data_IF_333555762805
#
_entry.id   IF_333555762805
#
_cell.length_a   1.000
_cell.length_b   1.000
_cell.length_c   1.000
_cell.angle_alpha   90.00
_cell.angle_beta   90.00
_cell.angle_gamma   90.00
#
_symmetry.space_group_name_H-M   'P 1'
#
loop_
_entity.id
_entity.type
_entity.pdbx_description
1 polymer ?
#
# COMPACT_ATOMS: atom_id res chain seq x y z
N UNK A 1 -9.22 -18.24 25.76
CA UNK A 1 -7.96 -19.19 25.74
C UNK A 1 -7.22 -19.74 24.51
N UNK A 2 -6.13 -18.90 25.11
CA UNK A 2 -4.89 -19.34 23.84
C UNK A 2 -4.82 -20.60 23.20
N UNK A 3 -4.97 -20.85 22.05
CA UNK A 3 -4.54 -21.75 20.96
C UNK A 3 -3.19 -21.51 21.19
N UNK A 4 -1.80 -21.87 22.11
CA UNK A 4 -0.49 -21.82 22.06
C UNK A 4 -0.58 -23.08 20.61
N UNK A 5 0.08 -22.33 19.85
CA UNK A 5 0.68 -23.06 18.51
C UNK A 5 1.54 -23.63 18.81
N UNK A 6 1.13 -24.75 18.18
CA UNK A 6 2.80 -25.46 17.90
C UNK A 6 3.12 -25.35 17.48
N UNK A 7 3.71 -24.19 17.56
CA UNK A 7 4.43 -22.96 16.44
C UNK A 7 6.06 -24.16 16.46
N UNK A 8 6.20 -24.56 15.26
CA UNK A 8 7.53 -24.97 14.80
C UNK A 8 8.30 -23.79 14.60
N UNK A 9 9.64 -24.46 15.58
CA UNK A 9 10.60 -23.27 15.45
C UNK A 9 10.55 -22.50 14.27
N UNK A 10 10.79 -20.97 14.47
CA UNK A 10 10.30 -20.27 13.48
C UNK A 10 11.57 -20.01 12.26
N UNK A 11 11.91 -20.64 11.24
CA UNK A 11 12.86 -21.47 10.44
C UNK A 11 12.69 -19.75 9.27
N UNK A 12 12.97 -19.97 8.39
CA UNK A 12 12.69 -18.44 7.35
C UNK A 12 11.09 -18.53 7.41
N UNK A 13 11.09 -17.00 7.44
CA UNK A 13 9.70 -16.93 7.07
C UNK A 13 9.07 -15.65 5.72
N UNK A 14 8.55 -16.35 5.36
CA UNK A 14 8.04 -15.20 3.84
C UNK A 14 6.39 -14.53 3.82
N UNK A 15 6.32 -13.77 4.10
CA UNK A 15 4.89 -13.52 4.07
C UNK A 15 3.97 -12.97 2.96
N UNK A 16 5.26 -12.74 1.66
CA UNK A 16 4.80 -12.87 0.41
C UNK A 16 6.19 -12.39 -0.66
N UNK A 17 5.98 -12.31 -1.57
CA UNK A 17 7.10 -12.31 -2.39
C UNK A 17 8.22 -10.74 -1.87
N UNK A 18 9.10 -10.71 -2.27
CA UNK A 18 10.45 -9.45 -1.69
C UNK A 18 9.99 -7.94 -3.01
N UNK A 19 10.52 -7.30 -2.44
CA UNK A 19 10.53 -6.20 -3.54
C UNK A 19 11.64 -5.96 -4.69
N UNK A 20 11.69 -5.83 -5.54
CA UNK A 20 13.29 -5.56 -6.07
C UNK A 20 13.86 -4.02 -5.65
N UNK A 21 12.77 -3.41 -5.08
CA UNK A 21 13.76 -2.06 -4.92
C UNK A 21 14.27 -2.49 -3.46
N UNK A 22 13.95 -3.29 -2.81
CA UNK A 22 15.09 -3.74 -1.07
C UNK A 22 16.12 -4.78 -1.55
N UNK A 23 17.04 -4.51 -0.87
CA UNK A 23 18.02 -5.52 -0.73
C UNK A 23 18.55 -5.14 0.79
N UNK A 24 18.70 -6.85 1.26
CA UNK A 24 19.37 -6.79 2.43
C UNK A 24 21.05 -6.25 2.83
N UNK A 25 21.10 -5.33 3.97
CA UNK A 25 22.29 -4.63 4.20
C UNK A 25 23.18 -6.40 5.03
N UNK A 26 24.05 -6.53 4.72
CA UNK A 26 24.93 -7.70 5.81
C UNK A 26 25.85 -6.97 6.03
N UNK A 27 25.78 -7.31 7.48
CA UNK A 27 26.53 -6.94 8.60
C UNK A 27 26.73 -7.97 9.69
N UNK A 28 28.29 -8.40 10.13
CA UNK A 28 28.77 -9.10 11.12
C UNK A 28 28.08 -8.40 12.46
N UNK A 29 26.97 -9.40 13.08
CA UNK A 29 26.78 -9.14 14.69
C UNK A 29 27.77 -10.11 15.60
N UNK A 30 27.67 -9.38 16.86
CA UNK A 30 28.18 -9.58 17.96
C UNK A 30 27.77 -10.78 19.01
N UNK A 31 26.12 -11.26 17.95
CA UNK A 31 26.31 -12.96 19.25
C UNK A 31 25.04 -13.20 18.01
N UNK A 32 25.09 -14.44 18.74
CA UNK A 32 23.73 -15.45 18.09
C UNK A 32 23.02 -15.33 19.03
N UNK A 33 21.77 -16.28 18.46
CA UNK A 33 20.40 -16.01 19.36
C UNK A 33 20.59 -16.97 20.64
N UNK A 34 21.97 -17.92 20.36
CA UNK A 34 22.14 -19.22 21.13
C UNK A 34 22.76 -18.27 22.45
N UNK A 35 23.59 -17.53 22.42
CA UNK A 35 24.37 -16.17 22.89
C UNK A 35 23.56 -15.72 23.91
N UNK A 36 22.49 -15.20 23.30
CA UNK A 36 21.68 -14.15 23.83
C UNK A 36 20.81 -15.34 24.86
N UNK A 37 20.39 -16.06 24.68
CA UNK A 37 19.84 -16.98 25.74
C UNK A 37 20.73 -17.23 26.95
N UNK A 38 21.94 -17.46 27.03
CA UNK A 38 23.13 -17.52 27.97
C UNK A 38 23.16 -16.26 28.50
N UNK A 39 22.92 -14.98 28.07
CA UNK A 39 23.30 -13.89 28.48
C UNK A 39 22.05 -13.43 29.88
N UNK A 40 22.57 -12.36 30.51
CA UNK A 40 21.92 -11.42 31.17
C UNK A 40 20.14 -10.69 30.47
N UNK A 41 19.51 -11.90 30.58
CA UNK A 41 18.20 -11.35 29.25
C UNK A 41 17.23 -12.17 30.46
N UNK A 42 15.91 -11.50 30.01
CA UNK A 42 15.00 -11.65 30.63
C UNK A 42 14.31 -13.37 30.68
N UNK A 43 13.54 -14.06 31.68
CA UNK A 43 12.79 -15.20 31.50
C UNK A 43 12.25 -15.31 30.49
N UNK A 44 11.33 -14.56 29.69
CA UNK A 44 10.58 -14.52 28.21
C UNK A 44 11.33 -14.33 27.27
N UNK A 45 12.62 -13.63 27.24
CA UNK A 45 13.43 -13.89 25.92
C UNK A 45 14.03 -14.89 26.07
N UNK A 46 14.59 -15.58 27.21
CA UNK A 46 15.14 -16.80 27.22
C UNK A 46 14.06 -18.18 26.43
N UNK A 47 12.75 -18.17 26.88
CA UNK A 47 11.88 -19.27 26.49
C UNK A 47 11.34 -18.84 25.29
N UNK A 48 11.58 -17.70 24.53
CA UNK A 48 11.01 -17.43 23.23
C UNK A 48 11.66 -17.51 21.77
N UNK A 49 13.36 -17.42 22.23
CA UNK A 49 14.38 -17.05 21.60
C UNK A 49 14.29 -18.36 20.40
N UNK A 50 14.35 -19.61 20.82
CA UNK A 50 14.06 -20.51 19.83
C UNK A 50 12.56 -20.04 18.58
N UNK A 51 11.77 -19.20 19.11
CA UNK A 51 10.87 -18.51 18.05
C UNK A 51 11.30 -17.33 17.28
N UNK A 52 12.14 -17.05 17.21
CA UNK A 52 13.03 -15.78 16.66
C UNK A 52 13.38 -16.33 15.24
N UNK A 53 12.94 -15.29 14.32
CA UNK A 53 13.27 -15.88 12.56
C UNK A 53 15.09 -15.77 12.41
N UNK A 54 15.23 -16.29 11.46
CA UNK A 54 16.48 -17.02 10.73
C UNK A 54 16.40 -17.23 9.76
N UNK A 55 17.86 -16.95 8.91
CA UNK A 55 18.30 -17.11 7.34
C UNK A 55 17.20 -15.90 6.74
N UNK A 56 17.24 -16.02 5.54
CA UNK A 56 16.53 -15.63 4.35
C UNK A 56 14.97 -15.17 4.55
N UNK A 57 14.86 -13.93 5.05
CA UNK A 57 12.87 -13.79 5.87
C UNK A 57 12.13 -12.29 4.63
N UNK A 58 11.11 -12.44 4.67
CA UNK A 58 10.24 -11.28 3.93
C UNK A 58 9.40 -11.37 4.47
N UNK A 59 9.67 -9.86 5.29
CA UNK A 59 8.15 -9.26 6.25
C UNK A 59 7.51 -7.86 5.22
N UNK A 60 6.56 -7.74 5.11
CA UNK A 60 5.70 -6.81 4.17
C UNK A 60 6.50 -6.38 2.77
N UNK A 61 7.26 -7.32 2.52
CA UNK A 61 7.87 -7.43 0.75
C UNK A 61 9.09 -6.89 1.10
N UNK A 62 9.13 -6.74 2.10
CA UNK A 62 10.71 -6.28 2.42
C UNK A 62 11.26 -7.32 2.73
N UNK A 63 12.42 -8.05 2.00
CA UNK A 63 13.42 -9.07 2.48
C UNK A 63 15.04 -8.26 3.24
N UNK A 64 14.80 -9.47 4.01
CA UNK A 64 15.99 -9.39 4.99
C UNK A 64 16.70 -10.54 5.36
N UNK A 65 18.18 -10.84 5.55
CA UNK A 65 19.08 -11.76 5.90
C UNK A 65 19.45 -11.52 7.35
N UNK A 66 18.88 -12.56 7.85
CA UNK A 66 19.07 -12.69 9.62
C UNK A 66 20.05 -13.45 9.71
N UNK A 67 21.48 -13.30 10.51
CA UNK A 67 22.72 -14.15 10.97
C UNK A 67 22.52 -14.11 12.53
N UNK A 68 23.38 -13.47 12.50
CA UNK A 68 24.17 -12.88 14.21
C UNK A 68 23.64 -11.55 13.70
N UNK A 69 23.15 -11.65 15.43
CA UNK A 69 22.66 -10.16 15.45
C UNK A 69 23.48 -9.37 16.14
N UNK A 70 22.76 -7.67 16.24
CA UNK A 70 23.26 -6.66 16.90
C UNK A 70 22.89 -6.70 18.26
N UNK A 71 23.55 -7.16 19.16
CA UNK A 71 22.98 -7.00 20.86
C UNK A 71 23.53 -5.79 21.76
N UNK A 72 22.79 -5.14 22.10
CA UNK A 72 23.82 -3.56 22.64
C UNK A 72 23.08 -3.04 24.27
N UNK A 73 23.49 -3.53 24.89
CA UNK A 73 23.18 -2.98 26.40
C UNK A 73 23.80 -2.54 27.14
N UNK A 74 25.29 -2.75 27.02
CA UNK A 74 25.89 -1.71 28.55
C UNK A 74 27.38 -1.03 27.96
N UNK A 75 27.16 -1.39 26.44
CA UNK A 75 28.63 -0.74 25.46
C UNK A 75 27.79 -0.70 24.03
N UNK A 76 28.55 0.76 23.95
CA UNK A 76 28.84 0.58 22.94
C UNK A 76 28.99 -0.33 21.12
N UNK A 77 27.72 -0.12 20.63
CA UNK A 77 28.52 -1.33 19.17
C UNK A 77 28.26 -0.92 17.79
N UNK A 78 29.41 -1.00 17.54
CA UNK A 78 29.20 -0.76 15.91
C UNK A 78 29.63 -1.61 14.71
N UNK A 79 28.93 -1.53 13.91
CA UNK A 79 28.62 -2.53 12.52
C UNK A 79 28.82 -1.79 11.04
N UNK A 80 30.03 -2.34 10.45
CA UNK A 80 30.54 -1.38 9.44
C UNK A 80 30.08 -2.78 8.15
N UNK A 81 29.61 -1.80 7.17
CA UNK A 81 28.55 -1.98 6.06
C UNK A 81 29.54 -1.95 4.51
N UNK A 82 29.20 -2.68 3.35
CA UNK A 82 29.65 -2.54 2.50
C UNK A 82 28.87 -1.28 1.83
N UNK A 83 29.55 -0.14 1.95
CA UNK A 83 28.78 0.81 1.58
C UNK A 83 27.93 1.40 0.90
N UNK A 84 26.46 1.77 1.56
CA UNK A 84 25.27 1.61 1.35
C UNK A 84 24.87 3.03 0.84
N UNK A 85 24.26 2.95 -0.48
CA UNK A 85 23.60 4.24 -1.16
C UNK A 85 21.95 3.80 -1.04
N UNK A 86 20.81 4.74 0.00
CA UNK A 86 19.69 4.18 0.12
C UNK A 86 19.24 5.37 0.49
N UNK A 87 17.65 5.26 -0.03
CA UNK A 87 16.76 6.93 0.36
C UNK A 87 16.05 5.98 2.17
N UNK A 88 15.90 4.49 1.76
CA UNK A 88 15.28 3.71 3.13
C UNK A 88 15.79 2.66 4.02
N UNK A 89 16.29 2.82 5.49
CA UNK A 89 17.07 1.73 6.06
C UNK A 89 15.58 1.09 6.73
N UNK A 90 15.22 -0.31 6.26
CA UNK A 90 13.91 -0.61 7.32
C UNK A 90 15.17 -2.06 8.39
N UNK A 91 14.40 -1.34 9.33
CA UNK A 91 15.04 -1.98 10.36
C UNK A 91 14.19 -3.29 11.11
N UNK A 92 14.91 -4.41 11.13
CA UNK A 92 13.91 -5.31 12.10
C UNK A 92 14.89 -5.62 12.95
N UNK A 93 14.02 -5.37 14.38
CA UNK A 93 14.66 -5.17 15.47
C UNK A 93 13.44 -4.95 16.59
N UNK A 94 14.15 -5.96 18.00
CA UNK A 94 13.16 -5.59 19.43
C UNK A 94 14.53 -5.34 20.25
N UNK A 95 13.08 -5.02 21.66
CA UNK A 95 14.27 -4.77 22.78
C UNK A 95 13.27 -6.30 23.87
N UNK A 96 14.14 -6.48 24.89
CA UNK A 96 13.75 -6.97 26.14
C UNK A 96 12.47 -6.77 26.40
N UNK A 97 12.27 -7.58 27.40
CA UNK A 97 11.05 -7.27 28.13
C UNK A 97 11.25 -6.91 29.68
N UNK A 98 11.39 -5.41 30.23
CA UNK A 98 11.22 -5.04 31.82
C UNK A 98 10.40 -5.10 32.26
N UNK A 99 10.57 -5.74 33.40
CA UNK A 99 8.92 -6.15 34.36
C UNK A 99 8.69 -4.90 35.16
N UNK A 100 7.45 -4.88 34.89
CA UNK A 100 6.65 -3.10 35.78
C UNK A 100 6.77 -3.60 37.25
N UNK A 101 7.15 -3.08 37.76
CA UNK A 101 6.53 -2.62 39.54
C UNK A 101 5.79 -2.98 40.25
N UNK A 102 4.99 -3.65 40.97
CA UNK A 102 4.00 -3.56 41.23
C UNK A 102 4.26 -3.28 42.88
N UNK A 103 3.40 -2.00 43.01
CA UNK A 103 3.35 -1.44 44.84
C UNK A 103 2.55 -2.92 45.36
N UNK A 104 2.97 -2.68 46.87
CA UNK A 104 2.80 -3.18 47.75
C UNK A 104 0.99 -3.75 48.19
N UNK A 105 0.18 -2.62 47.13
CA UNK A 105 -1.09 -3.22 47.13
C UNK A 105 -1.56 -3.80 45.77
N UNK A 106 -0.89 -4.34 45.13
CA UNK A 106 -0.70 -4.57 43.67
C UNK A 106 -1.70 -3.47 42.83
N UNK A 107 -1.13 -2.75 42.68
CA UNK A 107 -1.42 -1.73 41.13
C UNK A 107 -0.07 -1.20 40.78
N UNK A 108 -0.31 -0.79 39.69
CA UNK A 108 0.66 -0.53 38.94
C UNK A 108 1.00 1.36 39.50
N UNK A 109 2.47 1.18 40.05
CA UNK A 109 2.27 2.97 40.16
C UNK A 109 2.66 3.67 38.61
N UNK A 110 2.43 4.92 39.08
CA UNK A 110 2.65 5.66 37.81
C UNK A 110 3.72 5.56 36.10
N UNK A 111 3.08 4.72 35.61
CA UNK A 111 3.56 3.86 34.94
C UNK A 111 3.61 4.14 33.17
N UNK A 112 4.64 3.62 32.63
CA UNK A 112 4.51 4.01 31.08
C UNK A 112 3.96 2.76 30.43
N UNK A 113 3.44 2.18 30.76
CA UNK A 113 2.67 0.59 30.69
C UNK A 113 3.60 -0.33 30.37
N UNK A 114 3.11 -1.31 29.92
CA UNK A 114 3.70 -2.67 29.36
C UNK A 114 5.22 -2.32 28.27
N UNK A 115 4.46 -1.61 27.96
CA UNK A 115 5.63 -1.34 26.66
C UNK A 115 6.35 0.04 26.92
N UNK A 116 6.54 0.60 28.17
CA UNK A 116 7.44 2.10 28.63
C UNK A 116 7.19 2.71 27.62
N UNK A 117 6.17 3.55 27.31
CA UNK A 117 5.76 4.24 26.07
C UNK A 117 7.03 5.75 26.09
N UNK A 118 7.31 5.63 24.96
CA UNK A 118 8.61 6.85 24.66
C UNK A 118 9.96 6.79 25.47
N UNK A 119 9.84 5.52 26.28
CA UNK A 119 11.59 5.81 26.59
C UNK A 119 12.27 5.34 25.44
N UNK A 120 13.56 5.90 26.04
CA UNK A 120 14.83 6.20 25.48
C UNK A 120 16.02 5.08 25.31
N UNK A 121 16.05 3.86 24.43
CA UNK A 121 16.30 2.49 24.64
C UNK A 121 17.64 3.16 24.28
N UNK A 122 18.13 3.82 22.78
CA UNK A 122 19.55 3.46 22.51
C UNK A 122 19.53 4.82 21.27
N UNK A 123 20.66 5.41 20.80
CA UNK A 123 20.25 6.41 19.91
C UNK A 123 21.36 5.35 18.81
N UNK A 124 21.07 5.42 17.32
CA UNK A 124 21.10 5.11 16.22
C UNK A 124 22.08 5.62 15.70
N UNK A 125 23.00 5.42 15.55
CA UNK A 125 24.56 6.92 14.41
C UNK A 125 24.67 6.20 13.52
N UNK A 126 24.27 6.92 12.31
CA UNK A 126 24.44 6.40 10.96
C UNK A 126 25.84 7.28 10.55
N UNK A 127 26.88 6.32 10.05
CA UNK A 127 28.08 6.91 9.75
C UNK A 127 28.14 7.08 8.48
N UNK A 128 27.92 7.73 7.96
CA UNK A 128 28.37 8.01 6.62
C UNK A 128 30.43 7.93 5.60
N UNK A 129 30.57 7.64 4.57
CA UNK A 129 31.86 7.31 4.28
C UNK A 129 32.49 8.64 4.22
N UNK A 130 32.16 9.98 4.26
CA UNK A 130 32.91 11.13 3.98
C UNK A 130 33.21 11.63 5.72
N UNK A 131 32.46 10.77 6.29
CA UNK A 131 32.80 10.70 7.81
C UNK A 131 31.66 11.59 8.80
N UNK A 132 30.69 12.02 7.96
CA UNK A 132 29.62 12.63 8.73
C UNK A 132 28.53 11.76 9.46
N UNK A 133 27.74 11.88 10.47
CA UNK A 133 26.70 11.33 11.28
C UNK A 133 25.93 11.95 11.28
N UNK A 134 24.77 10.80 11.17
CA UNK A 134 23.33 11.40 11.40
C UNK A 134 22.55 10.04 12.79
N UNK A 135 22.15 10.77 13.74
CA UNK A 135 21.58 10.33 14.92
C UNK A 135 20.43 10.65 14.90
N UNK A 136 19.28 9.09 15.47
CA UNK A 136 18.17 8.85 15.54
C UNK A 136 17.94 8.59 16.70
N UNK A 137 16.80 8.80 17.79
CA UNK A 137 16.99 8.38 19.17
C UNK A 137 15.93 7.11 18.70
N UNK A 138 15.96 6.19 19.22
CA UNK A 138 15.22 5.02 19.49
C UNK A 138 14.45 4.87 20.60
N UNK A 139 13.18 4.96 20.42
CA UNK A 139 12.25 4.91 21.46
C UNK A 139 11.11 3.65 21.75
N UNK A 140 11.17 2.89 22.61
CA UNK A 140 9.83 2.27 23.34
C UNK A 140 8.61 2.44 23.00
N UNK A 141 7.76 1.79 21.86
CA UNK A 141 6.64 2.05 21.52
C UNK A 141 6.61 3.12 20.29
N UNK A 142 8.04 3.75 19.72
CA UNK A 142 7.65 4.31 18.31
C UNK A 142 8.27 3.61 17.21
N UNK A 143 9.84 3.72 17.20
CA UNK A 143 10.38 3.23 16.37
C UNK A 143 10.55 1.58 16.53
N UNK A 144 10.52 1.38 17.75
CA UNK A 144 11.12 -0.40 18.59
C UNK A 144 10.26 -1.14 19.61
N UNK A 145 9.39 -2.25 19.39
CA UNK A 145 8.75 -2.80 20.42
C UNK A 145 9.60 -3.91 20.92
N UNK A 146 8.96 -4.47 22.03
CA UNK A 146 9.62 -5.94 23.13
C UNK A 146 8.78 -7.22 21.87
N UNK A 147 9.77 -8.00 22.11
CA UNK A 147 10.00 -9.45 21.48
C UNK A 147 8.37 -9.63 21.62
N UNK A 148 7.65 -9.71 22.74
CA UNK A 148 6.19 -9.95 23.21
C UNK A 148 5.62 -9.26 23.42
N UNK A 149 3.97 -9.34 23.29
CA UNK A 149 3.27 -8.11 24.60
C UNK A 149 2.48 -8.83 25.49
N UNK A 150 2.60 -8.60 26.60
CA UNK A 150 2.22 -9.11 27.83
C UNK A 150 0.01 -8.80 27.59
N UNK A 151 0.07 -7.63 26.96
CA UNK A 151 -1.39 -7.05 27.31
C UNK A 151 -1.75 -6.63 25.76
N UNK A 152 -3.05 -5.99 25.52
CA UNK A 152 -3.50 -5.14 24.54
C UNK A 152 -2.96 -4.14 24.78
N UNK A 153 -3.09 -3.46 23.70
CA UNK A 153 -2.46 -1.69 23.19
C UNK A 153 -1.39 -1.26 23.82
N UNK A 154 -0.17 -2.31 23.30
CA UNK A 154 0.86 -2.27 23.36
C UNK A 154 1.73 -1.97 22.10
N UNK A 155 1.29 -1.78 20.97
CA UNK A 155 1.76 -1.40 19.64
C UNK A 155 2.67 -0.30 19.70
N UNK A 156 3.43 -0.13 18.48
CA UNK A 156 4.38 0.87 18.35
C UNK A 156 3.31 2.01 17.14
N UNK A 157 4.12 3.08 17.03
CA UNK A 157 3.32 4.29 16.52
C UNK A 157 4.53 4.61 15.39
N UNK A 158 5.25 3.94 14.79
CA UNK A 158 5.93 4.28 13.72
C UNK A 158 6.57 3.07 13.29
N UNK A 159 6.66 1.75 13.84
CA UNK A 159 6.83 0.56 13.25
C UNK A 159 5.71 -0.69 13.29
N UNK A 160 5.66 -1.50 12.19
CA UNK A 160 5.10 -2.68 12.39
C UNK A 160 5.07 -3.84 12.67
N UNK A 161 4.70 -4.35 13.12
CA UNK A 161 5.12 -5.92 13.35
C UNK A 161 5.68 -6.89 11.89
N UNK A 162 6.98 -7.43 11.78
CA UNK A 162 7.59 -8.38 10.99
C UNK A 162 6.78 -8.92 9.72
N UNK A 163 5.72 -9.76 10.69
CA UNK A 163 4.65 -10.34 9.63
C UNK A 163 3.88 -9.86 9.14
N UNK A 164 2.90 -8.76 7.86
CA UNK A 164 1.91 -8.23 7.85
C UNK A 164 0.43 -8.99 8.07
N UNK A 165 -0.73 -7.92 8.14
CA UNK A 165 -1.73 -8.63 8.25
C UNK A 165 -2.30 -9.68 7.65
N UNK A 166 -3.09 -10.40 7.59
CA UNK A 166 -3.55 -11.65 7.05
C UNK A 166 -4.92 -11.64 6.54
N UNK A 167 -5.44 -11.93 5.70
CA UNK A 167 -7.07 -11.84 4.73
C UNK A 167 -7.20 -13.08 6.03
N UNK A 168 -8.79 -13.12 5.76
CA UNK A 168 -9.65 -14.44 6.59
C UNK A 168 -10.72 -14.36 5.90
N UNK A 169 -10.76 -15.48 4.88
CA UNK A 169 -12.15 -16.13 4.69
C UNK A 169 -13.00 -16.60 5.33
N UNK A 170 -14.51 -15.83 5.41
CA UNK A 170 -15.23 -16.66 6.64
C UNK A 170 -15.87 -18.10 6.10
N UNK A 171 -15.82 -18.82 7.13
CA UNK A 171 -16.67 -19.90 6.93
C UNK A 171 -17.49 -20.61 5.53
N UNK A 172 -18.60 -19.37 5.03
CA UNK A 172 -19.50 -19.32 3.86
C UNK A 172 -18.96 -19.39 2.99
N UNK A 173 -17.41 -19.32 2.96
CA UNK A 173 -16.48 -18.86 1.74
C UNK A 173 -14.79 -19.74 1.48
N UNK A 174 -15.28 -20.39 1.96
CA UNK A 174 -13.83 -21.42 2.11
C UNK A 174 -14.40 -23.15 2.48
N UNK A 175 -13.98 -24.48 1.60
CA UNK A 175 -14.27 -25.83 2.21
C UNK A 175 -13.50 -25.95 3.73
N UNK A 176 -14.26 -26.05 4.81
CA UNK A 176 -13.43 -27.18 5.43
C UNK A 176 -12.68 -27.78 5.09
N UNK A 177 -11.45 -27.89 6.00
CA UNK A 177 -11.73 -27.28 7.44
C UNK A 177 -10.39 -26.08 7.53
N UNK A 178 -11.51 -25.25 8.74
CA UNK A 178 -11.00 -23.74 9.03
C UNK A 178 -9.31 -24.19 9.79
N UNK A 179 -8.55 -22.78 9.99
CA UNK A 179 -7.59 -23.23 10.68
C UNK A 179 -7.84 -23.59 11.99
N UNK A 180 -7.22 -24.55 12.71
CA UNK A 180 -7.74 -24.98 14.12
C UNK A 180 -7.49 -23.41 15.26
N UNK A 181 -6.70 -22.78 14.83
CA UNK A 181 -7.11 -21.24 15.93
C UNK A 181 -8.07 -20.64 15.02
N UNK A 182 -9.07 -20.08 14.46
CA UNK A 182 -9.59 -19.91 13.46
C UNK A 182 -11.25 -20.21 13.99
N UNK A 183 -11.58 -19.13 14.84
CA UNK A 183 -13.01 -19.11 15.41
C UNK A 183 -14.60 -18.47 14.35
N UNK A 184 -15.40 -18.51 14.18
CA UNK A 184 -16.52 -17.59 13.57
C UNK A 184 -16.43 -16.18 14.22
N UNK A 185 -15.97 -15.95 14.82
CA UNK A 185 -16.07 -14.68 15.59
C UNK A 185 -14.87 -13.66 14.91
N UNK A 186 -13.88 -14.34 15.19
CA UNK A 186 -12.52 -13.81 14.04
C UNK A 186 -12.81 -13.83 13.21
N UNK A 187 -12.98 -14.56 12.56
CA UNK A 187 -13.37 -14.97 11.06
C UNK A 187 -14.65 -13.57 10.29
N UNK A 188 -15.11 -13.00 10.46
CA UNK A 188 -16.08 -12.11 10.85
C UNK A 188 -15.16 -10.52 10.66
N UNK A 189 -14.43 -10.68 11.03
CA UNK A 189 -13.32 -9.35 11.00
C UNK A 189 -12.31 -9.08 9.89
N UNK A 190 -12.86 -10.46 8.93
CA UNK A 190 -12.12 -10.76 7.71
C UNK A 190 -10.79 -10.32 7.57
N UNK A 191 -9.86 -10.30 8.77
CA UNK A 191 -8.01 -10.09 8.73
C UNK A 191 -7.74 -10.72 10.30
N UNK A 192 -6.61 -11.60 10.36
CA UNK A 192 -6.03 -11.11 11.38
C UNK A 192 -4.28 -10.55 11.50
N UNK A 193 -5.06 -9.95 12.52
CA UNK A 193 -3.05 -9.45 12.80
C UNK A 193 -2.17 -10.07 13.93
N UNK A 194 -1.54 -9.86 12.91
CA UNK A 194 0.05 -11.20 12.87
C UNK A 194 0.29 -10.43 14.50
N UNK A 195 -0.21 -10.31 15.71
CA UNK A 195 0.46 -9.01 16.71
C UNK A 195 1.07 -10.08 17.85
N UNK A 196 0.25 -11.58 17.95
CA UNK A 196 0.69 -12.45 18.86
C UNK A 196 1.56 -13.49 18.93
N UNK A 197 2.51 -13.39 18.03
CA UNK A 197 3.60 -14.36 18.16
C UNK A 197 4.94 -14.20 19.32
N UNK A 198 4.81 -15.46 19.72
CA UNK A 198 5.97 -15.37 20.71
C UNK A 198 6.98 -14.75 20.58
N UNK A 199 7.70 -14.28 19.29
CA UNK A 199 8.89 -13.64 18.97
C UNK A 199 8.26 -12.52 17.91
N UNK A 200 8.89 -11.18 18.19
CA UNK A 200 7.91 -9.73 17.41
C UNK A 200 9.34 -9.46 17.32
N UNK A 201 9.51 -9.24 16.06
CA UNK A 201 10.63 -7.98 15.44
C UNK A 201 9.50 -7.22 15.61
N UNK A 202 10.32 -5.80 14.91
CA UNK A 202 9.55 -4.94 14.35
C UNK A 202 10.26 -3.90 13.77
N UNK A 203 9.30 -3.87 12.30
CA UNK A 203 10.03 -3.03 10.75
C UNK A 203 9.90 -1.46 11.22
N UNK A 204 11.27 -1.13 11.32
CA UNK A 204 10.56 0.29 10.90
C UNK A 204 11.87 0.73 9.79
N UNK A 205 10.88 1.98 9.48
CA UNK A 205 12.00 2.48 8.34
C UNK A 205 12.22 4.22 8.64
N UNK A 206 13.56 3.99 8.41
CA UNK A 206 14.13 5.30 8.62
C UNK A 206 14.74 6.06 7.21
N UNK A 207 14.30 7.28 7.17
CA UNK A 207 14.03 7.76 6.00
C UNK A 207 15.73 8.14 5.69
N UNK A 208 16.39 8.51 5.45
CA UNK A 208 17.71 8.76 5.32
C UNK A 208 18.19 10.03 4.57
N UNK A 209 18.46 11.17 5.71
CA UNK A 209 18.22 12.80 5.34
C UNK A 209 19.17 13.00 3.69
N UNK A 210 20.00 12.21 3.69
CA UNK A 210 21.19 11.97 2.67
C UNK A 210 21.49 10.99 1.79
N UNK A 211 20.18 10.91 1.08
CA UNK A 211 20.53 9.59 0.13
C UNK A 211 21.18 9.56 -0.78
N UNK A 212 22.10 10.50 -1.49
CA UNK A 212 22.89 10.84 -2.14
C UNK A 212 24.53 10.32 -1.76
N UNK A 213 24.48 10.37 -0.34
CA UNK A 213 25.66 9.78 0.75
C UNK A 213 25.57 8.01 0.76
N UNK A 214 26.67 7.71 0.66
CA UNK A 214 26.84 6.11 0.89
C UNK A 214 27.07 6.08 2.78
N UNK A 215 26.31 5.15 3.25
CA UNK A 215 26.42 4.78 4.89
C UNK A 215 27.55 3.73 4.83
N UNK A 216 28.30 4.19 5.86
CA UNK A 216 29.44 3.43 6.17
C UNK A 216 29.25 2.15 7.53
N UNK A 217 28.05 2.43 7.80
CA UNK A 217 27.72 1.75 9.06
C UNK A 217 26.85 2.38 9.86
N UNK A 218 26.73 1.73 10.92
CA UNK A 218 25.64 1.99 12.35
C UNK A 218 26.78 1.73 14.08
N UNK A 219 26.62 2.52 14.33
CA UNK A 219 26.73 2.83 15.91
C UNK A 219 25.65 2.97 16.80
N UNK A 220 25.09 1.71 17.09
CA UNK A 220 24.41 1.77 18.63
C UNK A 220 25.01 1.93 19.72
N UNK A 221 24.11 3.26 20.48
CA UNK A 221 24.49 3.59 21.90
C UNK A 221 23.51 3.24 22.40
N UNK A 222 23.97 2.26 23.58
CA UNK A 222 22.88 1.94 24.83
C UNK A 222 22.68 2.92 25.36
N UNK A 223 21.01 2.76 26.08
CA UNK A 223 20.84 4.00 26.98
C UNK A 223 20.08 3.17 28.15
N UNK A 224 19.18 2.30 27.70
CA UNK A 224 18.33 1.25 28.46
C UNK A 224 17.64 0.50 28.12
N UNK A 225 18.10 -1.23 28.80
CA UNK A 225 17.41 -2.26 28.83
C UNK A 225 18.45 -3.00 27.10
N UNK A 226 17.72 -4.04 26.54
CA UNK A 226 18.67 -4.89 25.39
C UNK A 226 18.40 -4.18 24.13
N UNK A 227 18.91 -3.89 23.32
CA UNK A 227 18.26 -3.33 22.07
C UNK A 227 18.69 -4.87 21.14
N UNK A 228 18.04 -5.10 20.20
CA UNK A 228 18.04 -6.55 19.22
C UNK A 228 17.93 -6.05 18.00
N UNK A 229 18.61 -5.80 17.00
CA UNK A 229 18.59 -5.80 15.80
C UNK A 229 19.02 -6.87 15.06
N UNK A 230 18.01 -7.87 14.01
CA UNK A 230 18.03 -9.05 13.77
C UNK A 230 18.65 -8.71 12.03
N UNK A 231 17.86 -7.75 11.28
CA UNK A 231 18.44 -7.70 10.07
C UNK A 231 18.00 -6.07 9.93
N UNK A 232 18.83 -5.44 8.63
CA UNK A 232 18.66 -4.54 8.19
C UNK A 232 18.40 -4.36 6.13
N UNK A 233 17.20 -3.79 5.87
CA UNK A 233 17.22 -4.16 4.48
C UNK A 233 17.14 -2.22 3.71
N UNK A 234 18.14 -2.01 2.94
CA UNK A 234 18.12 -1.16 2.16
C UNK A 234 17.25 -0.51 0.78
N UNK A 235 16.47 0.40 0.83
CA UNK A 235 15.48 0.32 -0.04
C UNK A 235 15.73 2.15 -1.05
N UNK A 236 15.64 1.76 -2.14
CA UNK A 236 15.35 3.11 -2.86
C UNK A 236 13.67 3.49 -3.67
N UNK A 237 12.70 3.75 -2.96
CA UNK A 237 11.49 3.73 -3.11
C UNK A 237 10.95 4.78 -2.43
N UNK A 238 9.43 5.70 -3.58
CA UNK A 238 9.27 7.11 -3.65
C UNK A 238 8.67 7.29 -2.22
N UNK A 239 8.09 6.42 -0.94
CA UNK A 239 7.56 6.95 -0.02
C UNK A 239 8.12 6.22 1.41
N UNK A 240 7.42 5.87 2.43
CA UNK A 240 7.61 5.33 3.82
C UNK A 240 6.97 3.65 3.10
N UNK A 241 7.88 2.90 3.15
CA UNK A 241 7.46 1.36 2.49
C UNK A 241 6.51 0.65 3.23
N UNK A 242 6.24 1.23 4.78
CA UNK A 242 5.74 0.27 6.08
C UNK A 242 3.92 1.28 6.00
N UNK A 243 3.81 2.37 5.11
CA UNK A 243 2.42 2.58 4.51
C UNK A 243 2.43 2.78 3.24
N UNK A 244 0.75 1.86 3.29
CA UNK A 244 0.56 1.57 2.08
C UNK A 244 -0.97 2.61 1.86
N UNK A 245 -1.47 2.83 0.63
CA UNK A 245 -2.42 3.44 0.37
C UNK A 245 -4.00 2.68 0.58
N UNK A 246 -4.97 3.22 0.61
CA UNK A 246 -6.28 3.31 1.02
C UNK A 246 -6.19 1.56 -0.47
N UNK A 247 -7.50 0.98 0.20
CA UNK A 247 -7.99 0.37 -0.28
C UNK A 247 -8.71 0.76 -2.10
N UNK A 248 -7.68 -0.20 -2.95
CA UNK A 248 -8.13 -0.32 -4.26
C UNK A 248 -8.37 -1.66 -4.98
N UNK A 249 -8.85 -1.16 -6.01
CA UNK A 249 -9.76 -2.57 -6.94
C UNK A 249 -9.29 -2.94 -8.06
N UNK A 250 -8.92 -3.89 -8.64
CA UNK A 250 -8.70 -3.89 -9.97
C UNK A 250 -8.99 -5.29 -10.57
N UNK A 251 -9.17 -5.65 -11.97
CA UNK A 251 -9.90 -6.69 -12.62
C UNK A 251 -8.55 -7.34 -13.38
N UNK A 252 -8.23 -8.55 -13.11
CA UNK A 252 -7.16 -9.51 -13.41
C UNK A 252 -7.48 -10.41 -14.24
N UNK A 253 -6.94 -10.52 -15.47
CA UNK A 253 -7.48 -11.56 -16.52
C UNK A 253 -6.20 -12.85 -15.83
N UNK A 254 -6.77 -14.16 -15.67
CA UNK A 254 -5.70 -15.10 -15.78
C UNK A 254 -5.35 -15.74 -17.37
N UNK A 255 -4.63 -16.66 -17.38
CA UNK A 255 -4.71 -17.16 -18.32
C UNK A 255 -5.58 -18.23 -18.91
N UNK A 256 -5.56 -18.29 -20.46
CA UNK A 256 -6.96 -19.22 -21.08
C UNK A 256 -7.13 -20.29 -20.16
N UNK A 257 -5.99 -21.32 -19.80
CA UNK A 257 -6.06 -22.72 -19.11
C UNK A 257 -6.01 -22.58 -17.87
N UNK A 258 -5.69 -21.21 -17.22
CA UNK A 258 -5.96 -21.54 -15.68
C UNK A 258 -7.34 -21.26 -15.35
N UNK A 259 -7.52 -22.11 -14.42
CA UNK A 259 -8.63 -21.94 -13.22
C UNK A 259 -8.27 -21.03 -11.67
N UNK A 260 -9.42 -20.27 -11.52
CA UNK A 260 -8.76 -19.35 -10.10
C UNK A 260 -8.91 -20.38 -9.18
N UNK A 261 -8.15 -20.42 -8.36
CA UNK A 261 -7.85 -21.15 -6.94
C UNK A 261 -7.70 -19.72 -5.80
N UNK A 262 -9.02 -20.13 -4.95
CA UNK A 262 -9.13 -19.24 -3.99
C UNK A 262 -8.24 -19.18 -2.74
N UNK A 263 -7.76 -20.27 -2.59
CA UNK A 263 -7.07 -20.94 -1.62
C UNK A 263 -5.47 -19.97 -0.94
N UNK A 264 -6.07 -19.57 0.50
CA UNK A 264 -4.57 -18.99 0.89
C UNK A 264 -3.67 -20.06 1.68
N UNK A 265 -2.43 -19.28 1.81
CA UNK A 265 -1.64 -20.31 2.54
C UNK A 265 -1.92 -19.94 3.77
N UNK A 266 -0.91 -20.67 4.74
CA UNK A 266 -0.65 -20.18 6.18
C UNK A 266 -0.29 -18.70 6.81
N UNK A 267 0.07 -18.02 5.65
CA UNK A 267 0.62 -17.00 5.91
C UNK A 267 -0.45 -15.35 4.79
N UNK A 268 -1.71 -16.46 4.27
CA UNK A 268 -2.84 -15.54 3.87
C UNK A 268 -2.43 -14.91 2.45
N UNK A 269 -1.58 -15.78 1.65
CA UNK A 269 -1.09 -15.46 0.27
C UNK A 269 -2.02 -16.13 -0.66
N UNK A 270 -1.90 -15.75 -1.56
CA UNK A 270 -2.94 -16.38 -2.74
C UNK A 270 -1.48 -17.03 -3.93
N UNK A 271 -1.73 -18.13 -4.26
CA UNK A 271 -0.98 -18.82 -4.83
C UNK A 271 -0.86 -18.27 -6.56
N UNK A 272 -2.13 -17.73 -6.65
CA UNK A 272 -1.69 -16.86 -8.21
C UNK A 272 -2.21 -15.49 -8.54
N UNK A 273 -2.12 -14.53 -7.13
CA UNK A 273 -1.91 -13.24 -7.32
C UNK A 273 -1.73 -12.79 -6.06
N UNK A 274 -0.20 -12.54 -6.50
CA UNK A 274 0.51 -12.22 -5.08
C UNK A 274 1.16 -10.46 -5.38
N UNK A 275 1.61 -9.69 -4.08
CA UNK A 275 2.09 -8.46 -4.32
C UNK A 275 2.85 -8.44 -2.65
N UNK A 276 4.39 -7.38 -3.87
CA UNK A 276 5.12 -7.07 -2.78
C UNK A 276 4.75 -6.71 -1.13
N UNK A 277 4.95 -5.02 -1.74
CA UNK A 277 4.44 -3.95 -1.19
C UNK A 277 3.17 -4.10 -0.74
N UNK A 278 2.74 -4.77 -0.20
CA UNK A 278 1.27 -4.66 -0.26
C UNK A 278 0.20 -6.32 0.48
N UNK A 279 -0.98 -6.15 0.08
CA UNK A 279 -1.52 -7.47 0.85
C UNK A 279 -3.01 -7.06 -0.47
N UNK A 280 -3.10 -8.27 -0.72
CA UNK A 280 -4.77 -8.76 -1.54
C UNK A 280 -5.17 -9.01 -0.49
N UNK A 281 -6.14 -8.49 -0.20
CA UNK A 281 -7.50 -7.99 0.71
C UNK A 281 -8.73 -9.84 0.61
N UNK A 282 -8.96 -9.59 -0.58
CA UNK A 282 -9.71 -10.50 -1.74
C UNK A 282 -9.87 -10.53 -3.13
N UNK A 283 -9.95 -11.79 -3.53
CA UNK A 283 -9.80 -12.07 -4.59
C UNK A 283 -11.58 -12.96 -4.90
N UNK A 284 -12.00 -12.45 -6.18
CA UNK A 284 -12.66 -13.46 -6.41
C UNK A 284 -13.31 -13.18 -7.86
N UNK A 285 -14.16 -14.29 -8.27
CA UNK A 285 -14.46 -14.17 -10.11
C UNK A 285 -15.41 -12.54 -10.07
N UNK A 286 -15.30 -12.22 -11.52
CA UNK A 286 -15.67 -10.93 -11.21
C UNK A 286 -17.20 -11.66 -11.78
N UNK A 287 -18.40 -10.80 -11.19
CA UNK A 287 -19.88 -10.44 -11.61
C UNK A 287 -20.04 -10.09 -12.80
N UNK A 288 -20.30 -10.32 -13.79
CA UNK A 288 -20.76 -9.82 -15.24
C UNK A 288 -22.35 -9.57 -15.10
N UNK A 289 -22.66 -8.41 -14.91
CA UNK A 289 -23.99 -7.59 -14.97
C UNK A 289 -24.63 -6.89 -16.34
N UNK A 290 -25.63 -7.74 -17.15
CA UNK A 290 -25.94 -6.88 -17.93
C UNK A 290 -26.71 -5.72 -18.31
N UNK A 291 -25.19 -4.94 -18.44
CA UNK A 291 -26.24 -3.50 -17.57
C UNK A 291 -26.71 -2.69 -19.12
N UNK A 292 -26.54 -3.10 -20.39
CA UNK A 292 -27.01 -2.79 -21.86
C UNK A 292 -28.40 -3.08 -21.60
N UNK A 293 -28.92 -4.13 -20.90
CA UNK A 293 -30.09 -5.14 -20.93
C UNK A 293 -30.60 -4.84 -19.56
N UNK A 294 -30.00 -3.91 -18.74
CA UNK A 294 -30.71 -3.68 -17.10
C UNK A 294 -31.95 -4.18 -17.68
N UNK A 295 -32.67 -2.72 -17.60
CA UNK A 295 -33.81 -2.44 -17.87
C UNK A 295 -34.88 -3.73 -18.29
N UNK A 296 -34.29 -4.86 -19.32
CA UNK A 296 -35.33 -5.64 -19.49
C UNK A 296 -35.07 -6.52 -18.69
N UNK A 297 -33.72 -6.84 -17.83
CA UNK A 297 -33.94 -7.81 -16.72
C UNK A 297 -34.86 -8.40 -15.60
N UNK A 298 -35.02 -9.09 -14.86
CA UNK A 298 -36.05 -9.01 -14.29
C UNK A 298 -35.61 -9.11 -12.55
N UNK A 299 -36.36 -8.88 -11.07
CA UNK A 299 -35.88 -9.13 -10.09
C UNK A 299 -35.08 -10.33 -9.41
N UNK A 300 -33.97 -9.74 -8.99
CA UNK A 300 -33.36 -11.07 -8.53
C UNK A 300 -32.83 -11.98 -9.76
N UNK A 301 -32.57 -11.62 -10.77
CA UNK A 301 -31.31 -12.12 -11.68
C UNK A 301 -30.08 -11.92 -11.34
N UNK A 302 -29.53 -13.50 -11.34
CA UNK A 302 -28.19 -13.71 -11.06
C UNK A 302 -27.06 -13.59 -12.38
N UNK A 303 -26.12 -12.92 -11.56
CA UNK A 303 -25.05 -12.54 -11.92
C UNK A 303 -24.15 -13.35 -13.28
N UNK A 304 -24.00 -13.55 -14.02
CA UNK A 304 -23.09 -14.40 -15.17
C UNK A 304 -21.65 -14.14 -14.11
N UNK A 305 -21.03 -15.56 -13.80
CA UNK A 305 -19.60 -15.39 -13.51
C UNK A 305 -18.59 -15.39 -14.68
N UNK A 306 -17.46 -14.51 -14.74
CA UNK A 306 -16.69 -14.56 -15.62
C UNK A 306 -15.59 -15.64 -14.88
N UNK A 307 -15.17 -16.53 -16.01
CA UNK A 307 -14.23 -17.61 -15.85
C UNK A 307 -13.18 -17.18 -15.72
N UNK A 308 -12.37 -16.22 -16.31
CA UNK A 308 -10.98 -15.98 -15.99
C UNK A 308 -10.74 -14.16 -15.38
N UNK A 309 -12.03 -13.34 -15.14
CA UNK A 309 -11.62 -12.14 -14.57
C UNK A 309 -11.75 -12.17 -13.11
N UNK A 310 -10.66 -11.89 -12.07
CA UNK A 310 -10.90 -11.85 -11.10
C UNK A 310 -10.66 -10.29 -10.70
N UNK A 311 -12.13 -9.99 -9.78
CA UNK A 311 -12.06 -8.82 -9.03
C UNK A 311 -11.18 -9.06 -7.92
N UNK A 312 -9.99 -7.80 -7.81
CA UNK A 312 -8.77 -8.25 -6.95
C UNK A 312 -9.13 -6.71 -6.08
N UNK A 313 -9.45 -6.91 -4.44
CA UNK A 313 -9.37 -5.85 -4.01
C UNK A 313 -8.01 -6.12 -3.04
N UNK A 314 -7.20 -4.76 -2.84
CA UNK A 314 -5.81 -5.03 -2.58
C UNK A 314 -5.30 -3.52 -1.79
N UNK A 315 -4.25 -3.44 -1.38
CA UNK A 315 -4.06 -2.01 -0.78
C UNK A 315 -2.50 -2.44 -0.92
N UNK A 316 -1.60 -1.06 -0.64
CA UNK A 316 -0.18 -1.39 -1.26
C UNK A 316 0.94 -0.20 -1.48
N UNK A 317 1.56 -0.05 -1.52
CA UNK A 317 2.64 0.83 -1.57
C UNK A 317 2.55 1.56 -3.33
N UNK A 318 2.85 2.64 -3.30
CA UNK A 318 2.87 3.21 -5.31
C UNK A 318 3.56 2.39 -6.15
N UNK A 319 5.00 2.20 -5.41
CA UNK A 319 5.56 1.15 -6.25
C UNK A 319 5.79 -0.33 -6.26
N UNK A 320 4.59 -0.99 -5.06
CA UNK A 320 4.69 -2.09 -5.67
C UNK A 320 3.92 -2.84 -6.93
N UNK A 321 4.46 -4.14 -7.00
CA UNK A 321 4.24 -5.10 -7.82
C UNK A 321 3.39 -6.14 -8.16
N UNK A 322 2.37 -6.30 -8.55
CA UNK A 322 1.91 -8.00 -8.90
C UNK A 322 2.54 -8.55 -9.04
N UNK A 323 2.47 -10.38 -8.74
CA UNK A 323 3.30 -11.14 -8.60
C UNK A 323 2.38 -11.92 -8.99
N UNK A 324 2.24 -12.38 -10.87
CA UNK A 324 1.39 -13.22 -11.25
C UNK A 324 1.99 -14.71 -12.00
N UNK A 325 1.42 -15.61 -11.88
CA UNK A 325 1.95 -17.00 -12.76
C UNK A 325 2.54 -16.25 -13.87
N UNK A 326 3.83 -17.17 -13.97
CA UNK A 326 4.61 -16.86 -15.58
C UNK A 326 5.28 -15.50 -15.22
N UNK A 327 5.47 -15.01 -14.23
CA UNK A 327 5.98 -13.95 -13.60
C UNK A 327 6.85 -12.57 -15.26
N UNK A 328 5.61 -12.48 -15.93
CA UNK A 328 5.69 -12.26 -16.98
C UNK A 328 5.10 -10.26 -16.83
N UNK A 329 6.16 -9.53 -17.10
CA UNK A 329 5.88 -8.15 -16.75
C UNK A 329 5.57 -7.64 -18.31
N UNK A 330 4.75 -6.77 -17.98
CA UNK A 330 4.10 -5.58 -18.99
C UNK A 330 5.70 -4.88 -19.60
N UNK A 331 6.47 -5.09 -20.92
CA UNK A 331 6.78 -4.00 -20.85
C UNK A 331 6.46 -2.59 -21.36
N UNK A 332 7.05 -1.43 -21.12
CA UNK A 332 6.80 -0.33 -21.58
C UNK A 332 7.23 -0.47 -22.89
N UNK A 333 6.28 0.36 -23.51
CA UNK A 333 6.81 0.67 -25.45
C UNK A 333 6.72 2.01 -25.68
N UNK A 334 5.54 2.88 -24.98
CA UNK A 334 5.67 4.47 -25.33
C UNK A 334 5.77 5.23 -23.76
N UNK A 335 6.05 6.61 -23.83
CA UNK A 335 5.21 7.47 -23.03
C UNK A 335 4.39 8.68 -23.97
N UNK A 336 3.44 8.75 -23.40
CA UNK A 336 2.47 10.01 -24.02
C UNK A 336 2.06 11.08 -22.92
N UNK A 337 2.90 12.56 -23.31
CA UNK A 337 2.43 13.37 -22.19
C UNK A 337 0.86 14.22 -22.56
N UNK A 338 0.10 14.33 -21.95
CA UNK A 338 -1.17 14.62 -21.97
C UNK A 338 -1.35 16.26 -21.50
N UNK A 339 -1.85 17.13 -22.46
CA UNK A 339 -2.19 18.40 -22.32
C UNK A 339 -3.58 18.41 -22.05
N UNK A 340 -4.44 19.05 -21.52
CA UNK A 340 -5.79 19.14 -21.39
C UNK A 340 -6.62 17.88 -22.18
N UNK A 341 -6.19 17.28 -22.16
CA UNK A 341 -6.69 15.79 -22.48
C UNK A 341 -6.37 15.23 -23.80
N UNK A 342 -5.47 15.73 -24.52
CA UNK A 342 -4.86 16.16 -25.70
C UNK A 342 -3.42 15.16 -25.79
N UNK A 343 -3.21 14.16 -26.40
CA UNK A 343 -1.70 13.61 -26.71
C UNK A 343 -1.10 14.89 -26.93
N UNK A 344 0.08 15.58 -26.12
CA UNK A 344 0.61 16.36 -27.22
C UNK A 344 2.30 16.02 -27.96
N UNK A 345 2.47 15.10 -27.01
CA UNK A 345 4.17 14.58 -27.39
C UNK A 345 3.98 12.66 -26.50
N UNK A 346 4.49 12.18 -27.73
CA UNK A 346 5.05 11.07 -27.90
C UNK A 346 6.36 10.16 -27.87
N UNK A 347 6.91 9.04 -27.51
CA UNK A 347 8.17 9.05 -27.00
C UNK A 347 8.33 7.25 -26.93
N UNK A 348 9.11 6.56 -27.32
CA UNK A 348 9.10 5.49 -27.32
C UNK A 348 9.90 5.49 -26.16
N UNK A 349 9.86 4.23 -25.51
CA UNK A 349 10.32 3.52 -24.30
C UNK A 349 11.32 2.26 -24.22
N UNK A 350 12.12 2.57 -23.05
CA UNK A 350 12.87 1.16 -22.94
C UNK A 350 11.60 0.44 -22.36
N UNK A 351 11.98 -0.73 -22.34
CA UNK A 351 11.02 -2.24 -21.69
C UNK A 351 10.84 -1.50 -20.48
N UNK A 352 11.92 -1.17 -19.64
CA UNK A 352 11.84 -2.19 -18.39
C UNK A 352 11.97 -1.05 -17.23
N UNK A 353 12.87 0.36 -18.45
CA UNK A 353 13.02 1.62 -17.19
C UNK A 353 13.32 2.42 -18.04
N UNK A 354 12.70 3.89 -18.08
CA UNK A 354 13.63 4.65 -18.51
C UNK A 354 13.26 6.41 -17.81
N UNK A 355 13.81 7.00 -18.37
CA UNK A 355 13.76 8.57 -17.51
C UNK A 355 13.76 9.57 -18.80
N UNK A 356 13.86 10.71 -18.52
CA UNK A 356 13.43 11.95 -19.47
C UNK A 356 12.50 12.85 -18.88
N UNK A 357 12.78 14.49 -19.75
CA UNK A 357 11.81 15.39 -19.96
C UNK A 357 11.16 15.74 -21.08
N UNK A 358 10.40 16.58 -21.24
CA UNK A 358 9.56 17.14 -22.00
C UNK A 358 9.66 18.85 -21.47
N UNK A 359 9.94 19.83 -22.65
CA UNK A 359 9.40 21.76 -22.69
C UNK A 359 8.10 21.57 -23.20
N UNK A 360 7.28 22.18 -22.40
CA UNK A 360 5.84 22.70 -22.70
C UNK A 360 6.07 23.70 -22.31
N UNK A 361 5.42 24.67 -23.57
CA UNK A 361 4.93 25.93 -23.77
C UNK A 361 4.00 26.55 -23.18
N UNK A 362 3.93 26.94 -21.90
CA UNK A 362 2.62 27.29 -21.08
C UNK A 362 2.21 28.64 -21.05
N UNK A 363 1.12 28.68 -22.44
CA UNK A 363 0.84 30.78 -22.56
C UNK A 363 -0.83 30.63 -22.28
N UNK A 364 -1.60 29.68 -21.60
CA UNK A 364 -2.91 29.83 -20.75
C UNK A 364 -2.86 28.46 -19.68
N UNK A 365 -3.78 28.84 -18.87
CA UNK A 365 -4.01 27.59 -18.03
C UNK A 365 -4.80 26.27 -18.36
N UNK A 366 -3.53 25.46 -17.97
CA UNK A 366 -3.59 23.68 -18.73
C UNK A 366 -3.19 22.73 -17.49
N UNK A 367 -3.55 21.31 -17.63
CA UNK A 367 -3.15 20.04 -17.14
C UNK A 367 -2.32 19.68 -17.59
N UNK A 368 -1.36 18.89 -17.10
CA UNK A 368 -0.18 18.10 -17.56
C UNK A 368 -0.32 16.68 -17.01
N UNK A 369 -0.26 15.62 -17.55
CA UNK A 369 -0.13 14.06 -17.11
C UNK A 369 0.99 13.32 -18.18
N UNK A 370 1.19 12.14 -17.38
CA UNK A 370 1.84 11.37 -18.17
C UNK A 370 1.25 10.25 -18.20
N UNK A 371 1.50 9.59 -19.68
CA UNK A 371 0.49 7.98 -19.77
C UNK A 371 2.01 7.20 -20.49
N UNK A 372 1.87 5.95 -19.74
CA UNK A 372 2.68 5.19 -20.13
C UNK A 372 2.15 3.82 -20.73
N UNK A 373 2.56 3.60 -22.17
CA UNK A 373 1.98 2.61 -22.46
C UNK A 373 2.68 1.34 -22.59
N UNK A 374 2.20 0.04 -22.67
CA UNK A 374 2.69 -1.52 -22.54
C UNK A 374 1.65 -2.38 -23.03
N UNK A 375 2.31 -3.44 -23.47
CA UNK A 375 1.95 -4.30 -24.06
C UNK A 375 2.61 -5.82 -23.78
N UNK A 376 1.69 -7.00 -23.54
CA UNK A 376 2.19 -8.39 -23.64
C UNK A 376 3.10 -8.62 -25.09
N UNK A 377 3.90 -9.75 -25.46
CA UNK A 377 4.54 -9.38 -27.31
C UNK A 377 2.64 -10.10 -27.91
N UNK A 378 1.88 -10.86 -27.05
CA UNK A 378 0.54 -11.46 -27.82
C UNK A 378 -0.28 -10.56 -27.59
N UNK A 379 -0.72 -8.94 -27.12
CA UNK A 379 -1.23 -8.77 -27.12
C UNK A 379 -1.41 -7.21 -27.54
N UNK A 380 -2.97 -6.28 -27.83
CA UNK A 380 -2.57 -5.26 -28.05
C UNK A 380 -1.95 -4.11 -26.82
N UNK A 381 -2.03 -2.73 -27.15
CA UNK A 381 -0.98 -1.79 -26.13
C UNK A 381 -2.37 -1.47 -25.70
N UNK A 382 -2.12 -0.90 -24.48
CA UNK A 382 -2.52 -0.92 -23.04
C UNK A 382 -1.92 0.20 -22.42
N UNK A 383 -2.67 1.18 -21.78
CA UNK A 383 -2.31 1.83 -20.63
C UNK A 383 -1.59 1.33 -19.55
N UNK A 384 -0.59 1.35 -19.32
CA UNK A 384 0.16 0.51 -18.43
C UNK A 384 0.48 1.15 -16.90
N UNK A 385 0.61 2.73 -16.88
CA UNK A 385 0.63 3.64 -15.90
C UNK A 385 0.32 4.85 -16.35
N UNK A 386 0.16 5.66 -15.76
CA UNK A 386 -0.19 7.10 -15.79
C UNK A 386 0.08 7.61 -14.52
N UNK A 387 0.74 9.30 -14.45
CA UNK A 387 0.47 9.92 -13.88
C UNK A 387 -0.40 10.54 -12.32
N UNK A 388 -0.03 11.71 -11.67
CA UNK A 388 -1.91 12.61 -11.30
C UNK A 388 -1.66 13.32 -12.52
N UNK A 389 -2.73 14.54 -12.86
CA UNK A 389 -2.51 15.40 -13.45
C UNK A 389 -1.77 17.18 -12.53
N UNK A 390 -0.41 17.22 -12.75
CA UNK A 390 -0.41 18.84 -12.57
C UNK A 390 -1.02 19.76 -13.24
N UNK A 391 -2.00 20.62 -12.38
CA UNK A 391 -2.94 21.71 -12.69
C UNK A 391 -1.81 23.28 -13.08
N UNK A 392 -1.51 23.79 -13.76
CA UNK A 392 -0.75 24.94 -14.23
C UNK A 392 -1.45 26.22 -14.25
N UNK A 393 -1.87 27.33 -13.49
CA UNK A 393 -2.62 28.27 -13.41
C UNK A 393 -1.80 29.13 -14.07
N UNK A 394 -2.01 30.08 -14.83
CA UNK A 394 -1.86 31.45 -15.63
C UNK A 394 -2.97 32.65 -15.52
N UNK A 395 -1.90 33.78 -14.88
CA UNK A 395 -2.86 34.90 -14.50
C UNK A 395 -3.44 35.26 -15.54
N UNK A 396 -4.71 35.90 -15.62
CA UNK A 396 -5.49 35.92 -16.88
C UNK A 396 -6.04 35.07 -17.41
N UNK A 397 -5.89 34.25 -17.33
CA UNK A 397 -6.20 32.72 -18.52
C UNK A 397 -6.95 31.97 -17.68
N UNK A 398 -8.40 31.44 -18.06
CA UNK A 398 -9.46 30.88 -17.07
C UNK A 398 -8.99 28.85 -17.84
N UNK A 399 -8.91 28.20 -16.07
CA UNK A 399 -8.63 27.06 -16.18
C UNK A 399 -9.91 26.31 -17.06
N UNK A 400 -9.79 26.05 -18.19
CA UNK A 400 -10.99 25.43 -19.30
C UNK A 400 -10.27 24.54 -20.29
N UNK A 401 -11.32 23.36 -20.37
CA UNK A 401 -10.35 22.52 -21.42
C UNK A 401 -12.35 22.08 -21.88
N UNK A 402 -12.48 22.31 -23.12
CA UNK A 402 -13.69 21.92 -23.83
C UNK A 402 -13.89 20.41 -24.16
N UNK A 403 -13.05 19.23 -24.23
CA UNK A 403 -13.16 18.24 -24.27
C UNK A 403 -13.94 17.54 -22.44
N UNK A 404 -12.77 17.97 -21.73
CA UNK A 404 -12.87 17.79 -19.91
C UNK A 404 -14.83 18.30 -19.76
N UNK A 405 -15.05 19.61 -20.15
CA UNK A 405 -16.14 20.40 -19.66
C UNK A 405 -17.19 19.35 -20.22
N UNK A 406 -17.22 18.87 -21.78
CA UNK A 406 -18.21 18.15 -22.25
C UNK A 406 -18.46 16.95 -21.44
N UNK A 407 -17.70 16.00 -20.83
CA UNK A 407 -17.14 15.17 -20.25
C UNK A 407 -17.82 15.09 -18.71
N UNK A 408 -17.67 16.22 -18.15
CA UNK A 408 -18.32 16.61 -16.73
C UNK A 408 -19.74 16.68 -17.03
N UNK A 409 -19.91 17.84 -17.81
CA UNK A 409 -21.71 17.62 -17.78
C UNK A 409 -22.29 16.63 -18.07
N UNK A 410 -21.94 15.22 -18.58
CA UNK A 410 -22.53 13.94 -19.18
C UNK A 410 -22.36 13.42 -17.42
N UNK A 411 -21.46 13.38 -16.39
CA UNK A 411 -21.62 12.99 -15.42
C UNK A 411 -22.27 13.88 -14.32
N UNK A 412 -22.63 15.15 -14.32
CA UNK A 412 -23.64 15.71 -13.91
C UNK A 412 -24.86 15.24 -14.07
N UNK A 413 -25.26 15.23 -16.05
CA UNK A 413 -26.51 14.38 -15.95
C UNK A 413 -26.64 13.30 -15.57
N UNK A 414 -25.32 12.09 -15.56
CA UNK A 414 -25.69 10.66 -14.99
C UNK A 414 -26.32 11.23 -13.06
N UNK A 415 -24.98 12.18 -12.67
CA UNK A 415 -25.49 12.15 -11.60
C UNK A 415 -27.12 12.76 -10.69
N UNK A 416 -27.59 13.93 -12.02
CA UNK A 416 -29.13 14.37 -11.42
C UNK A 416 -29.85 13.12 -11.87
N UNK A 417 -29.60 12.41 -13.04
CA UNK A 417 -30.36 10.79 -13.31
C UNK A 417 -30.32 9.87 -11.93
N UNK A 418 -29.46 9.86 -11.13
CA UNK A 418 -29.30 8.48 -10.20
C UNK A 418 -30.28 8.75 -8.81
N UNK A 419 -29.82 10.81 -8.54
CA UNK A 419 -30.47 11.22 -7.81
C UNK A 419 -31.88 11.34 -8.11
N UNK A 420 -32.87 11.23 -9.29
CA UNK A 420 -34.22 11.76 -9.34
C UNK A 420 -34.55 10.39 -9.00
N UNK A 421 -34.14 8.97 -9.88
CA UNK A 421 -34.51 7.88 -10.27
C UNK A 421 -34.16 7.03 -8.84
N UNK A 422 -32.60 6.80 -8.70
CA UNK A 422 -32.67 5.83 -7.90
C UNK A 422 -31.78 5.57 -6.83
N UNK A 423 -31.26 6.69 -6.46
CA UNK A 423 -31.00 7.10 -4.85
C UNK A 423 -31.43 6.85 -3.78
N UNK A 424 -31.65 6.48 -2.93
CA UNK A 424 -32.35 6.44 -1.33
C UNK A 424 -32.69 7.93 -1.36
N UNK A 425 -34.05 8.43 -0.55
CA UNK A 425 -33.60 9.56 -0.39
C UNK A 425 -34.47 9.11 1.67
N UNK A 426 -32.92 9.61 2.12
CA UNK A 426 -33.34 9.89 3.46
C UNK A 426 -33.61 11.31 4.01
N UNK A 427 -33.39 12.24 3.64
CA UNK A 427 -33.17 13.28 3.56
C UNK A 427 -33.90 14.49 2.46
N UNK A 428 -35.04 15.22 2.43
CA UNK A 428 -36.12 15.35 1.24
C UNK A 428 -34.81 16.71 1.00
N UNK A 429 -34.59 17.47 2.06
CA UNK A 429 -33.33 19.06 2.50
C UNK A 429 -32.16 18.76 1.74
N UNK A 430 -31.47 17.28 2.19
CA UNK A 430 -29.92 17.06 1.64
C UNK A 430 -30.48 17.14 0.00
N UNK A 431 -31.26 16.25 -0.55
CA UNK A 431 -31.76 16.29 -2.20
C UNK A 431 -31.60 17.37 -2.83
N UNK A 432 -33.00 18.19 -2.22
CA UNK A 432 -33.27 19.31 -3.17
C UNK A 432 -31.96 20.38 -3.45
N UNK A 433 -30.99 19.97 -1.87
CA UNK A 433 -29.87 20.93 -2.21
C UNK A 433 -29.13 20.82 -3.04
N UNK A 434 -28.69 19.06 -3.03
CA UNK A 434 -27.24 18.67 -3.74
C UNK A 434 -28.43 18.73 -5.97
N UNK A 435 -29.68 18.47 -5.64
CA UNK A 435 -29.99 18.50 -7.04
C UNK A 435 -29.88 19.88 -7.47
N UNK A 436 -30.04 21.06 -6.83
CA UNK A 436 -29.96 22.79 -6.83
C UNK A 436 -28.82 23.04 -7.58
N UNK A 437 -27.41 22.52 -6.61
CA UNK A 437 -26.06 22.54 -7.00
C UNK A 437 -25.35 21.93 -8.37
N UNK A 438 -26.19 20.64 -8.63
CA UNK A 438 -26.04 19.78 -9.33
C UNK A 438 -26.29 20.93 -11.03
N UNK A 439 -27.76 21.27 -10.98
CA UNK A 439 -28.10 21.64 -11.93
C UNK A 439 -27.86 23.15 -12.34
N UNK A 440 -27.72 24.12 -11.31
CA UNK A 440 -26.46 25.51 -11.24
C UNK A 440 -25.09 24.68 -11.95
N UNK A 441 -23.91 23.73 -12.00
CA UNK A 441 -23.45 23.38 -11.96
C UNK A 441 -23.35 23.20 -13.63
N UNK A 442 -23.97 22.35 -14.18
CA UNK A 442 -24.28 22.08 -15.19
C UNK A 442 -24.81 23.36 -16.16
N UNK A 443 -25.94 23.96 -15.75
CA UNK A 443 -26.38 25.43 -16.36
C UNK A 443 -25.01 26.31 -16.53
N UNK A 444 -24.24 26.60 -15.80
CA UNK A 444 -22.83 27.23 -15.96
C UNK A 444 -21.75 26.78 -16.79
N UNK A 445 -21.62 25.76 -16.49
CA UNK A 445 -20.63 24.47 -17.99
C UNK A 445 -20.69 24.67 -18.62
N UNK A 446 -22.55 24.75 -19.43
CA UNK A 446 -23.08 24.81 -20.28
C UNK A 446 -23.01 25.76 -21.25
N UNK A 447 -23.59 26.63 -20.35
CA UNK A 447 -23.34 28.10 -20.85
C UNK A 447 -21.91 28.44 -21.56
N UNK A 448 -20.77 28.19 -20.65
CA UNK A 448 -19.76 28.61 -21.13
C UNK A 448 -19.10 27.48 -21.98
N UNK A 449 -19.67 26.75 -22.69
CA UNK A 449 -19.26 25.84 -23.38
C UNK A 449 -19.82 26.23 -24.99
N UNK A 450 -21.47 27.10 -24.80
CA UNK A 450 -21.65 28.17 -25.98
C UNK A 450 -21.35 29.23 -25.84
N UNK A 451 -20.96 29.93 -25.03
CA UNK A 451 -20.20 31.02 -25.12
C UNK A 451 -19.01 30.98 -26.02
N UNK A 452 -17.99 29.65 -25.78
CA UNK A 452 -16.76 29.78 -26.35
C UNK A 452 -17.30 28.97 -28.08
N UNK A 453 -18.76 28.39 -28.45
CA UNK A 453 -18.54 28.15 -29.57
C UNK A 453 -18.26 26.41 -29.76
N UNK A 454 -17.70 25.96 -28.97
CA UNK A 454 -18.15 24.28 -28.59
C UNK A 454 -19.16 23.64 -28.25
N UNK A 455 -19.50 22.89 -29.69
CA UNK A 455 -20.81 22.04 -29.62
C UNK A 455 -20.66 21.04 -28.97
N UNK A 456 -22.04 20.64 -28.21
CA UNK A 456 -21.90 19.35 -27.66
C UNK A 456 -23.58 18.24 -28.07
N UNK A 457 -23.63 17.26 -28.02
CA UNK A 457 -24.91 16.43 -28.18
C UNK A 457 -25.98 16.75 -26.56
N UNK A 458 -26.68 17.47 -26.97
CA UNK A 458 -28.03 17.30 -25.54
C UNK A 458 -28.46 15.98 -25.79
N UNK A 459 -28.88 15.10 -24.23
CA UNK A 459 -29.57 14.33 -24.39
C UNK A 459 -31.23 14.90 -24.21
N UNK A 460 -31.92 13.83 -24.64
CA UNK A 460 -33.34 14.24 -24.58
C UNK A 460 -34.29 15.15 -23.94
N UNK A 461 -33.40 15.35 -22.94
CA UNK A 461 -34.31 15.67 -21.32
C UNK A 461 -33.67 17.44 -21.31
N UNK A 462 -32.67 17.78 -22.15
CA UNK A 462 -32.24 18.99 -22.64
C UNK A 462 -32.47 19.86 -23.36
N UNK A 463 -32.68 19.08 -24.46
CA UNK A 463 -33.12 19.70 -25.74
C UNK A 463 -34.50 20.75 -25.76
N UNK A 464 -33.62 21.93 -26.33
CA UNK A 464 -34.73 23.37 -26.07
C UNK A 464 -34.72 23.97 -27.59
N UNK A 465 -35.51 24.50 -28.16
CA UNK A 465 -36.29 25.19 -29.42
C UNK A 465 -35.46 26.20 -30.03
N UNK A 466 -34.12 26.87 -29.02
CA UNK A 466 -33.05 27.71 -29.64
C UNK A 466 -31.83 26.85 -30.38
N UNK A 467 -32.14 25.62 -30.42
CA UNK A 467 -30.91 24.88 -31.21
C UNK A 467 -31.37 24.50 -32.59
N UNK A 468 -33.01 24.11 -32.62
CA UNK A 468 -33.14 24.52 -34.59
C UNK A 468 -33.56 25.54 -35.26
N UNK A 469 -33.11 27.03 -34.74
CA UNK A 469 -33.24 27.91 -35.45
C UNK A 469 -31.88 28.02 -36.48
N UNK A 470 -30.99 27.45 -36.47
CA UNK A 470 -29.77 27.60 -37.18
C UNK A 470 -29.88 26.78 -38.23
N UNK A 471 -30.32 24.83 -38.26
CA UNK A 471 -30.20 24.02 -38.89
C UNK A 471 -30.96 24.17 -40.17
N UNK A 472 -31.81 25.46 -40.18
CA UNK A 472 -32.80 26.02 -41.87
C UNK A 472 -32.15 26.77 -42.44
N UNK A 473 -30.74 27.18 -42.20
CA UNK A 473 -30.19 28.10 -43.24
C UNK A 473 -29.16 27.31 -44.04
N UNK A 474 -29.26 26.22 -44.52
CA UNK A 474 -28.06 25.73 -45.38
C UNK A 474 -28.60 24.74 -46.43
N UNK A 475 -29.60 25.14 -47.10
CA UNK A 475 -30.34 24.52 -48.12
C UNK A 475 -31.04 25.73 -48.53
N UNK A 476 -30.50 26.35 -49.29
CA UNK A 476 -30.35 27.36 -50.92
C UNK A 476 -29.94 27.74 -51.51
#
# INVERSE_FOLDING_TARGET
>A
MNAAKKEKAMGAYRDGPHSRWFTPVRFNGNKTFDDLARSACSTVLKENIAHAPSGDCVGWGVPFAIGNVLAARDSTLSADWPRVKARWLVFMHTTDIDPIEWNKDGLLTASRGYGRLAEHIADYVFRYADGSEAVCAIRRRHQIGMLSRQCWGENCFQSVVHHKAVPLRPPHEQQPPMPPWMSWGQAQTRVAGCYNYRWINWLWAWENPHPEKAIAGLRIEPRTGLTIVSAISAGNITSNPLRWETRRKAVLTLPKDAAFDPRLDEDGVLSQIQLDLGQVISAQPRRIYPNDAWADGYNNQMPKIAEREILVEYTAHPDAEFHLPGGKRVPMSRAELIVNGEIRESRAMKKWNDAGHWSVRVDRSLWVALLVRGHYDDRPEIVAAHSSPVMVEVEGSPFFAAADAVTILDQIEGALAYLDTTGTRADDTAYKRMRLILMSAHRELHNRLHARGQYHEHTPVTDHKEHHAHVRLKHH
#
